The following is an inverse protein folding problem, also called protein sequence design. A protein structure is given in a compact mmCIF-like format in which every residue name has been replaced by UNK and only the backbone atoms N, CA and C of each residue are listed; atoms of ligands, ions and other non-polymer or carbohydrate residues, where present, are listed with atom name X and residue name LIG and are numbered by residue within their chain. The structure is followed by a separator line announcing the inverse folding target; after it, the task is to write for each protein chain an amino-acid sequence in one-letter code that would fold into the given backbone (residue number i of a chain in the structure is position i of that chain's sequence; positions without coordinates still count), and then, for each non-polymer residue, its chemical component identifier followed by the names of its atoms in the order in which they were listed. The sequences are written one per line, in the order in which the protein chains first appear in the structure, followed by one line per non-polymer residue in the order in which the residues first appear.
data_IF_124696329502
#
_entry.id   IF_124696329502
#
_cell.length_a   1.000
_cell.length_b   1.000
_cell.length_c   1.000
_cell.angle_alpha   90.00
_cell.angle_beta   90.00
_cell.angle_gamma   90.00
#
_symmetry.space_group_name_H-M   'P 1'
#
loop_
_entity.id
_entity.type
_entity.pdbx_description
1 polymer ?
#
# COMPACT_ATOMS: atom_id res chain seq x y z
N UNK A 1 -1.78 -27.02 8.55
CA UNK A 1 -3.09 -25.80 8.71
C UNK A 1 -2.25 -24.46 8.87
N UNK A 2 -2.73 -23.57 8.09
CA UNK A 2 -2.56 -22.13 7.87
C UNK A 2 -2.63 -21.24 9.20
N UNK A 3 -1.64 -20.81 9.88
CA UNK A 3 -2.19 -20.34 11.15
C UNK A 3 -3.16 -18.81 10.77
N UNK A 4 -4.46 -19.05 10.79
CA UNK A 4 -5.65 -18.20 10.27
C UNK A 4 -5.05 -16.79 11.45
N UNK A 5 -4.21 -16.80 12.41
CA UNK A 5 -4.00 -15.95 13.31
C UNK A 5 -3.45 -14.44 12.86
N UNK A 6 -3.06 -14.80 11.45
CA UNK A 6 -2.54 -13.58 10.96
C UNK A 6 -2.65 -12.77 9.69
N UNK A 7 -4.09 -13.67 9.68
CA UNK A 7 -5.21 -13.46 8.44
C UNK A 7 -5.98 -12.11 8.69
N UNK A 8 -5.74 -10.49 7.87
CA UNK A 8 -6.37 -9.47 8.33
C UNK A 8 -7.56 -9.54 7.50
N UNK A 9 -8.89 -8.78 7.77
CA UNK A 9 -10.27 -8.95 6.96
C UNK A 9 -11.03 -7.58 7.59
N UNK A 10 -11.56 -6.94 6.31
CA UNK A 10 -12.32 -6.16 6.15
C UNK A 10 -13.43 -6.14 5.32
N UNK A 11 -14.79 -5.63 6.37
CA UNK A 11 -15.85 -5.91 5.25
C UNK A 11 -16.03 -4.65 4.71
N UNK A 12 -16.31 -3.82 3.77
CA UNK A 12 -17.37 -2.76 2.89
C UNK A 12 -18.71 -3.01 3.02
N UNK A 13 -18.77 -2.00 4.22
CA UNK A 13 -20.50 -2.23 5.01
C UNK A 13 -21.39 -0.65 3.65
N UNK A 14 -20.81 -0.62 3.16
CA UNK A 14 -20.90 0.95 2.11
C UNK A 14 -21.99 0.47 1.18
N UNK A 15 -22.49 1.84 0.74
CA UNK A 15 -23.17 1.07 -0.52
C UNK A 15 -22.70 1.30 -1.63
N UNK A 16 -21.78 1.92 -1.75
CA UNK A 16 -20.76 2.25 -3.27
C UNK A 16 -19.12 1.14 -2.66
N UNK A 17 -18.39 1.34 -3.62
CA UNK A 17 -17.31 0.21 -3.98
C UNK A 17 -16.17 1.25 -2.60
N UNK A 18 -14.97 0.07 -2.34
CA UNK A 18 -14.01 0.74 -1.68
C UNK A 18 -13.51 0.13 -2.26
N UNK A 19 -11.99 1.46 -2.69
CA UNK A 19 -11.05 1.32 -3.39
C UNK A 19 -9.78 0.96 -2.53
N UNK A 20 -8.98 -0.33 -2.58
CA UNK A 20 -7.67 -0.76 -1.51
C UNK A 20 -6.87 -0.57 -2.48
N UNK A 21 -5.64 -0.44 -2.20
CA UNK A 21 -4.44 -0.08 -2.77
C UNK A 21 -3.36 -0.58 -1.94
N UNK A 22 -2.45 -1.68 -2.65
CA UNK A 22 -1.79 -2.66 -1.85
C UNK A 22 -0.36 -2.16 -1.97
N UNK A 23 0.55 -1.55 -1.64
CA UNK A 23 1.68 -1.49 -1.28
C UNK A 23 2.44 -2.59 -0.87
N UNK A 24 3.59 -2.83 -1.73
CA UNK A 24 4.53 -1.46 -2.40
C UNK A 24 4.09 -2.41 -3.60
N UNK A 25 3.58 -3.41 -4.13
CA UNK A 25 3.09 -3.89 -5.59
C UNK A 25 2.50 -2.52 -6.22
N UNK A 26 2.25 -1.29 -5.74
CA UNK A 26 1.04 -0.81 -6.68
C UNK A 26 -0.14 -1.29 -7.25
N UNK A 27 -0.79 -2.03 -6.70
CA UNK A 27 -2.08 -2.50 -7.08
C UNK A 27 -3.37 -2.63 -6.34
N UNK A 28 -4.30 -2.59 -7.28
CA UNK A 28 -5.87 -1.64 -6.94
C UNK A 28 -6.91 -2.84 -7.01
N UNK A 29 -7.68 -2.91 -5.72
CA UNK A 29 -8.89 -3.90 -5.62
C UNK A 29 -9.76 -3.01 -5.60
N UNK A 30 -10.92 -3.24 -6.45
CA UNK A 30 -11.84 -2.70 -6.10
C UNK A 30 -13.04 -3.87 -5.51
N UNK A 31 -13.19 -2.77 -4.14
CA UNK A 31 -14.36 -4.44 -3.02
C UNK A 31 -15.22 -3.82 -3.16
N UNK A 32 -16.51 -4.79 -3.81
CA UNK A 32 -17.59 -4.04 -3.60
C UNK A 32 -18.54 -3.71 -2.49
N UNK A 33 -19.87 -3.36 -2.75
CA UNK A 33 -20.78 -3.20 -1.96
C UNK A 33 -21.02 -4.22 -0.88
N UNK A 34 -20.73 -4.27 0.07
CA UNK A 34 -21.46 -4.95 1.13
C UNK A 34 -20.63 -6.84 1.39
N UNK A 35 -19.43 -6.22 0.47
CA UNK A 35 -18.30 -7.62 0.54
C UNK A 35 -16.96 -7.48 1.40
N UNK A 36 -16.33 -8.51 1.38
CA UNK A 36 -15.56 -8.77 2.57
C UNK A 36 -14.08 -9.07 1.67
N UNK A 37 -13.46 -8.40 2.14
CA UNK A 37 -11.71 -8.37 1.69
C UNK A 37 -11.28 -8.92 2.71
N UNK A 38 -10.16 -9.87 2.70
CA UNK A 38 -9.56 -10.62 3.30
C UNK A 38 -7.92 -10.99 2.39
N UNK A 39 -6.67 -10.75 3.70
CA UNK A 39 -5.24 -10.66 3.28
C UNK A 39 -4.90 -11.48 4.09
N UNK A 40 -4.19 -12.86 3.02
CA UNK A 40 -3.36 -13.33 3.78
C UNK A 40 -1.88 -13.36 3.72
N UNK A 41 -1.14 -12.39 4.48
CA UNK A 41 0.64 -12.23 4.07
C UNK A 41 1.03 -13.96 4.30
N UNK A 42 1.93 -14.20 3.70
CA UNK A 42 3.12 -15.26 3.53
C UNK A 42 3.95 -15.07 4.49
N UNK A 43 4.46 -16.71 5.23
CA UNK A 43 5.35 -16.96 5.94
C UNK A 43 5.19 -16.80 7.67
N UNK A 44 3.82 -16.60 8.04
CA UNK A 44 3.20 -16.16 9.02
C UNK A 44 3.45 -14.38 9.57
N UNK A 45 3.65 -13.95 8.63
CA UNK A 45 4.25 -12.21 9.16
C UNK A 45 2.43 -11.38 9.26
N UNK A 46 2.72 -10.13 10.26
CA UNK A 46 1.62 -9.47 10.17
C UNK A 46 1.39 -8.65 9.02
N UNK A 47 0.49 -8.71 8.18
CA UNK A 47 0.38 -7.81 7.14
C UNK A 47 0.91 -6.59 6.89
N UNK A 48 1.09 -5.70 8.02
CA UNK A 48 1.54 -4.36 7.47
C UNK A 48 0.86 -3.14 8.45
N UNK A 49 1.14 -1.71 7.89
CA UNK A 49 0.27 -0.84 8.47
C UNK A 49 -0.97 -0.64 7.00
N UNK A 50 -1.93 -0.07 7.84
CA UNK A 50 -3.40 0.89 6.98
C UNK A 50 -3.49 2.19 7.42
N UNK A 51 -3.94 2.44 6.24
CA UNK A 51 -4.34 4.19 6.22
C UNK A 51 -4.79 3.89 5.62
N UNK A 52 -6.33 5.51 5.58
CA UNK A 52 -7.41 5.51 4.99
C UNK A 52 -7.32 7.08 4.79
N UNK A 53 -7.37 7.16 2.98
CA UNK A 53 -7.28 8.27 2.89
C UNK A 53 -8.86 8.66 2.34
N UNK A 54 -9.17 9.91 1.63
CA UNK A 54 -10.67 9.82 0.82
C UNK A 54 -10.97 8.60 0.07
N UNK A 55 -10.07 8.51 -0.60
CA UNK A 55 -10.20 8.13 -1.74
C UNK A 55 -9.97 6.32 -2.27
N UNK A 56 -8.97 6.01 -0.94
CA UNK A 56 -8.33 4.73 -0.81
C UNK A 56 -8.37 4.36 0.55
N UNK A 57 -8.29 3.13 0.70
CA UNK A 57 -7.94 2.02 1.91
C UNK A 57 -6.47 1.60 1.24
N UNK A 58 -5.19 2.59 1.85
CA UNK A 58 -3.90 1.90 1.55
C UNK A 58 -3.56 0.61 2.62
N UNK A 59 -2.93 -0.28 1.94
CA UNK A 59 -2.41 -1.51 2.83
C UNK A 59 -0.80 -1.20 2.53
N UNK A 60 0.17 -0.93 3.20
CA UNK A 60 1.20 -1.12 3.13
C UNK A 60 2.43 -2.59 3.77
N UNK A 61 1.65 -3.34 3.27
CA UNK A 61 2.49 -4.90 3.35
C UNK A 61 4.14 -5.08 3.71
N UNK A 62 4.16 -5.80 4.75
CA UNK A 62 5.47 -6.21 5.50
C UNK A 62 5.97 -7.94 5.08
N UNK A 63 5.05 -8.23 4.67
CA UNK A 63 4.69 -9.88 3.97
C UNK A 63 5.92 -9.76 2.58
N UNK A 64 6.56 -10.94 2.28
CA UNK A 64 7.30 -10.92 1.24
C UNK A 64 5.79 -11.20 -0.12
N UNK A 65 5.26 -11.77 0.14
CA UNK A 65 3.92 -11.90 -0.83
C UNK A 65 2.63 -11.77 -0.15
N UNK A 66 1.66 -11.76 -0.59
CA UNK A 66 -0.20 -11.10 0.03
C UNK A 66 -0.73 -11.81 -0.70
N UNK A 67 -1.37 -13.05 -0.66
CA UNK A 67 -3.06 -13.49 -1.18
C UNK A 67 -4.33 -12.61 -0.91
N UNK A 68 -4.85 -11.74 -1.71
CA UNK A 68 -6.30 -11.36 -1.38
C UNK A 68 -7.27 -11.68 -1.87
N UNK A 69 -7.94 -12.34 -1.25
CA UNK A 69 -9.70 -12.75 -1.30
C UNK A 69 -10.45 -11.71 -1.13
N UNK A 70 -11.76 -11.59 -1.93
CA UNK A 70 -12.90 -11.21 -2.15
C UNK A 70 -14.36 -12.13 -2.13
N UNK A 71 -15.23 -11.76 -0.71
CA UNK A 71 -15.77 -12.97 -0.58
C UNK A 71 -15.43 -14.35 -0.42
N UNK A 72 -14.53 -14.14 0.00
CA UNK A 72 -13.35 -15.63 -0.23
C UNK A 72 -13.23 -16.12 -0.99
N UNK A 73 -13.21 -15.72 -2.83
CA UNK A 73 -12.78 -16.03 -3.62
C UNK A 73 -10.79 -15.37 -3.68
N UNK A 74 -9.88 -15.80 -4.15
CA UNK A 74 -8.82 -15.34 -4.66
C UNK A 74 -8.72 -14.93 -5.91
N UNK A 75 -8.02 -13.83 -5.63
CA UNK A 75 -8.01 -12.55 -6.69
C UNK A 75 -6.33 -12.99 -7.32
N UNK A 76 -6.68 -12.93 -8.96
CA UNK A 76 -5.17 -12.99 -9.17
C UNK A 76 -4.60 -11.63 -8.94
N UNK A 77 -3.24 -11.47 -8.94
CA UNK A 77 -2.26 -10.61 -8.34
C UNK A 77 -0.96 -10.83 -8.14
N UNK A 78 -0.63 -9.40 -8.38
CA UNK A 78 1.44 -9.66 -8.28
C UNK A 78 1.66 -10.10 -7.40
N UNK A 79 0.74 -9.42 -5.61
CA UNK A 79 0.93 -9.21 -4.83
C UNK A 79 1.54 -10.92 -4.16
N UNK A 80 0.45 -11.55 -4.91
CA UNK A 80 0.35 -12.74 -4.41
C UNK A 80 1.91 -13.81 -4.97
N UNK A 81 2.40 -13.43 -6.28
CA UNK A 81 3.17 -14.03 -6.79
C UNK A 81 4.54 -13.13 -6.98
N UNK A 82 4.50 -12.06 -6.67
CA UNK A 82 5.86 -11.45 -7.06
C UNK A 82 6.59 -11.46 -5.46
N UNK A 83 7.45 -11.66 -5.16
CA UNK A 83 8.44 -11.29 -4.12
C UNK A 83 9.00 -10.35 -3.43
N UNK A 84 8.61 -9.52 -2.50
CA UNK A 84 9.50 -8.28 -2.03
C UNK A 84 10.74 -8.27 -1.49
N UNK A 85 11.30 -7.50 -1.52
CA UNK A 85 12.51 -7.80 -1.11
C UNK A 85 12.96 -7.12 0.47
N UNK A 86 13.27 -8.46 1.39
CA UNK A 86 13.00 -8.04 2.67
C UNK A 86 13.17 -6.61 3.28
N UNK A 87 14.27 -5.77 2.12
CA UNK A 87 14.86 -4.64 2.78
C UNK A 87 13.91 -3.67 2.62
N UNK A 88 12.88 -3.91 1.08
CA UNK A 88 12.41 -2.69 0.71
C UNK A 88 11.44 -1.83 1.71
N UNK A 89 11.62 -1.01 2.25
CA UNK A 89 10.93 0.05 3.45
C UNK A 89 10.29 0.42 2.46
N UNK A 90 9.00 1.22 3.30
CA UNK A 90 8.14 2.54 2.45
C UNK A 90 8.91 3.50 2.57
N UNK A 91 9.43 4.06 3.56
CA UNK A 91 10.67 5.05 3.50
C UNK A 91 11.49 5.32 2.49
N UNK A 92 12.24 3.92 2.01
CA UNK A 92 12.85 3.87 0.72
C UNK A 92 12.05 4.16 -0.61
N UNK A 93 10.60 3.85 -0.88
CA UNK A 93 9.95 4.16 -1.83
C UNK A 93 8.95 5.57 -1.87
N UNK A 94 9.10 6.00 -0.53
CA UNK A 94 8.51 7.91 -0.37
C UNK A 94 10.12 8.67 -1.26
N UNK A 95 11.22 7.67 -0.76
CA UNK A 95 12.38 9.08 -1.37
C UNK A 95 12.42 8.55 -2.87
N UNK A 96 12.75 7.41 -3.55
CA UNK A 96 12.35 7.00 -4.91
C UNK A 96 11.16 7.80 -5.79
N UNK A 97 10.24 8.15 -4.65
CA UNK A 97 9.08 8.84 -6.21
C UNK A 97 8.75 10.24 -4.81
N UNK A 98 9.91 10.81 -4.15
CA UNK A 98 9.47 11.75 -3.71
C UNK A 98 9.52 13.29 -4.86
N UNK A 99 10.07 13.06 -5.62
CA UNK A 99 9.79 13.87 -6.78
C UNK A 99 8.70 13.46 -8.04
N UNK A 100 7.92 12.72 -8.25
CA UNK A 100 7.05 12.04 -8.44
C UNK A 100 5.62 11.40 -7.97
N UNK A 101 5.35 12.38 -7.39
CA UNK A 101 4.37 11.55 -5.95
C UNK A 101 3.15 10.75 -6.95
N UNK A 102 2.58 11.12 -8.22
CA UNK A 102 1.23 10.61 -8.66
C UNK A 102 2.15 9.43 -9.47
N UNK A 103 3.72 8.73 -9.36
CA UNK A 103 3.44 7.86 -9.82
C UNK A 103 3.13 6.31 -9.04
N UNK A 104 2.61 7.06 -8.19
CA UNK A 104 1.87 5.95 -6.99
C UNK A 104 0.55 6.44 -6.50
N UNK A 105 -0.81 5.56 -7.29
CA UNK A 105 -2.15 6.03 -6.81
C UNK A 105 -2.34 6.10 -4.96
N UNK A 106 -1.20 5.37 -4.40
CA UNK A 106 -1.50 5.79 -2.94
C UNK A 106 -0.37 6.90 -2.51
N UNK A 107 0.46 7.45 -3.23
CA UNK A 107 1.35 8.69 -2.91
C UNK A 107 0.32 9.59 -2.68
N UNK A 108 0.36 10.05 -1.35
CA UNK A 108 -0.31 11.30 -1.33
C UNK A 108 0.79 12.42 -2.09
N UNK A 109 -0.17 13.33 -2.67
CA UNK A 109 0.46 14.14 -3.27
C UNK A 109 1.01 15.28 -2.31
N UNK A 110 2.38 15.33 -2.01
CA UNK A 110 2.78 15.85 -1.12
C UNK A 110 2.63 17.30 -1.57
N UNK A 111 1.26 17.74 -0.88
CA UNK A 111 0.94 19.22 -0.84
C UNK A 111 2.14 20.19 -0.87
N UNK A 112 1.87 20.55 -2.29
CA UNK A 112 3.25 21.43 -2.41
C UNK A 112 3.56 22.76 -1.47
N UNK A 113 3.31 22.56 -0.41
CA UNK A 113 3.41 23.59 0.64
C UNK A 113 4.41 22.89 1.78
N UNK A 114 4.38 21.66 1.83
CA UNK A 114 5.73 21.28 3.20
C UNK A 114 6.96 20.51 2.79
N UNK A 115 7.01 20.51 1.76
CA UNK A 115 8.41 20.24 1.14
C UNK A 115 9.24 21.13 0.58
N UNK A 116 9.75 22.24 1.10
CA UNK A 116 10.66 23.04 1.11
C UNK A 116 10.88 23.24 2.65
N UNK A 117 12.01 22.43 2.60
CA UNK A 117 13.06 22.36 4.16
C UNK A 117 14.16 21.31 3.78
N UNK A 118 15.29 22.14 3.48
CA UNK A 118 16.79 21.58 3.80
C UNK A 118 17.45 20.92 2.49
N UNK A 119 17.02 20.29 1.61
CA UNK A 119 17.69 20.29 0.38
C UNK A 119 17.61 21.12 -0.38
N UNK A 120 16.99 22.10 -0.91
CA UNK A 120 16.62 23.40 -1.58
C UNK A 120 17.21 24.52 -1.26
N UNK A 121 17.70 24.34 0.12
CA UNK A 121 19.00 25.49 1.05
C UNK A 121 20.00 24.78 0.53
N UNK A 122 20.50 23.60 0.47
CA UNK A 122 21.99 23.26 0.17
C UNK A 122 22.36 23.32 -1.38
N UNK A 123 21.08 23.02 -2.11
CA UNK A 123 21.66 23.35 -3.32
C UNK A 123 21.90 24.86 -3.46
N UNK A 124 20.84 25.99 -3.23
CA UNK A 124 21.55 26.96 -2.93
C UNK A 124 22.94 28.24 -2.69
N UNK A 125 23.02 26.96 -1.69
CA UNK A 125 24.83 27.35 -1.34
C UNK A 125 25.82 26.55 -1.78
N UNK A 126 25.70 26.08 -3.17
CA UNK A 126 26.45 25.11 -3.77
C UNK A 126 26.69 25.73 -5.48
N UNK A 127 26.15 27.05 -5.60
CA UNK A 127 26.40 27.39 -7.21
C UNK A 127 27.59 27.97 -7.04
N UNK A 128 28.43 28.15 -7.85
CA UNK A 128 29.12 28.96 -8.54
C UNK A 128 28.34 30.15 -9.06
#
# INVERSE_FOLDING_TARGET
MANLDNQWSLSNPGRDELLLWLEPWAEEFVIPARSTVAMRPSGGRPLGEVEWTPDHLIVWASAPTVEVFIDGLLQDSGSATIAVPEDLTRGMLNVVFAGQPAARLGGTPVNGNERLSLWGHIKHRLRW
#
